data_IF_101902478563
#
_entry.id   IF_101902478563
#
_cell.length_a   1.000
_cell.length_b   1.000
_cell.length_c   1.000
_cell.angle_alpha   90.00
_cell.angle_beta   90.00
_cell.angle_gamma   90.00
#
_symmetry.space_group_name_H-M   'P 1'
#
loop_
_entity.id
_entity.type
_entity.pdbx_description
1 polymer ?
#
# COMPACT_ATOMS: atom_id res chain seq x y z
N UNK A 1 -4.26 5.29 -18.79
CA UNK A 1 -4.72 3.96 -17.83
C UNK A 1 -5.94 4.50 -17.15
N UNK A 2 -6.67 4.22 -16.58
CA UNK A 2 -7.57 4.61 -15.43
C UNK A 2 -7.38 3.89 -14.63
N UNK A 3 -7.00 4.33 -12.63
CA UNK A 3 -6.70 3.75 -12.01
C UNK A 3 -7.42 2.33 -11.35
N UNK A 4 -8.71 2.27 -11.82
CA UNK A 4 -9.33 0.99 -11.39
C UNK A 4 -8.91 -0.03 -12.26
N UNK A 5 -8.23 0.11 -13.27
CA UNK A 5 -7.75 -0.74 -14.49
C UNK A 5 -6.27 -0.84 -13.88
N UNK A 6 -5.38 -0.30 -13.70
CA UNK A 6 -4.15 -0.63 -12.76
C UNK A 6 -4.59 -1.42 -11.35
N UNK A 7 -5.05 -0.80 -10.83
CA UNK A 7 -5.70 -1.36 -9.46
C UNK A 7 -6.10 -3.31 -9.56
N UNK A 8 -6.89 -3.64 -11.02
CA UNK A 8 -7.24 -5.01 -11.28
C UNK A 8 -5.97 -5.61 -11.87
N UNK A 9 -5.11 -4.89 -12.71
CA UNK A 9 -3.93 -5.43 -13.32
C UNK A 9 -3.10 -5.75 -12.44
N UNK A 10 -2.76 -5.20 -10.94
CA UNK A 10 -1.75 -5.62 -9.93
C UNK A 10 -2.42 -6.66 -9.00
N UNK A 11 -4.07 -6.77 -9.17
CA UNK A 11 -4.87 -7.84 -8.44
C UNK A 11 -4.69 -9.58 -8.90
N UNK A 12 -4.47 -9.37 -10.05
CA UNK A 12 -4.49 -10.49 -10.52
C UNK A 12 -2.74 -11.25 -10.28
N UNK A 13 -1.78 -10.27 -9.99
CA UNK A 13 -0.20 -11.12 -10.02
C UNK A 13 0.01 -11.33 -8.35
N UNK A 14 -1.10 -10.72 -7.44
CA UNK A 14 -0.20 -10.87 -6.03
C UNK A 14 -1.34 -12.22 -5.57
N UNK A 15 -0.81 -12.81 -4.89
CA UNK A 15 -0.99 -13.68 -3.78
C UNK A 15 -2.06 -13.04 -2.95
N UNK A 16 -3.34 -14.31 -1.94
CA UNK A 16 -4.24 -13.73 -1.06
C UNK A 16 -3.61 -13.34 -0.35
N UNK A 17 -3.69 -12.85 0.97
CA UNK A 17 -2.93 -13.00 2.48
C UNK A 17 -1.87 -12.54 2.92
N UNK A 18 -1.51 -11.71 1.87
CA UNK A 18 -0.21 -11.55 2.18
C UNK A 18 0.19 -10.33 2.92
N UNK A 19 1.64 -9.73 3.59
CA UNK A 19 1.77 -8.72 3.71
C UNK A 19 2.44 -7.66 2.08
N UNK A 20 1.65 -6.94 1.87
CA UNK A 20 2.46 -6.07 0.82
C UNK A 20 3.20 -4.72 1.31
N UNK A 21 4.14 -4.38 1.40
CA UNK A 21 4.65 -3.20 1.08
C UNK A 21 4.01 -2.11 -0.55
N UNK A 22 3.84 -1.21 -0.08
CA UNK A 22 3.08 -0.13 -0.85
C UNK A 22 3.93 1.02 -1.22
N UNK A 23 5.37 0.73 -2.27
CA UNK A 23 6.78 2.21 -2.10
C UNK A 23 6.19 2.98 -3.01
N UNK A 24 6.30 4.31 -2.38
CA UNK A 24 5.53 5.57 -3.11
C UNK A 24 4.09 5.70 -3.25
N UNK A 25 3.67 5.03 -2.08
CA UNK A 25 2.19 5.25 -1.70
C UNK A 25 1.40 5.95 -2.17
N UNK A 26 1.91 7.70 -2.13
CA UNK A 26 1.08 8.66 -2.55
C UNK A 26 -0.01 8.76 -1.85
N UNK A 27 -1.69 8.68 -2.42
CA UNK A 27 -2.82 8.45 -1.72
C UNK A 27 -3.15 7.49 -1.00
N UNK A 28 -2.48 6.15 -1.17
CA UNK A 28 -2.72 5.16 -0.47
C UNK A 28 -3.84 4.22 -0.84
N UNK A 29 -4.43 4.88 -2.00
CA UNK A 29 -5.77 4.06 -2.98
C UNK A 29 -5.43 2.32 -3.56
N UNK A 30 -4.12 2.14 -3.94
CA UNK A 30 -3.66 1.12 -4.09
C UNK A 30 -3.90 0.19 -2.49
N UNK A 31 -3.28 0.69 -1.60
CA UNK A 31 -3.55 -0.38 -0.38
C UNK A 31 -4.83 -0.45 0.00
N UNK A 32 -5.39 0.34 -0.03
CA UNK A 32 -7.16 0.48 0.93
C UNK A 32 -7.73 -0.72 -0.10
N UNK A 33 -7.67 -0.37 -1.44
CA UNK A 33 -8.41 -1.52 -2.18
C UNK A 33 -7.56 -3.03 -1.71
N UNK A 34 -6.34 -3.40 -1.85
CA UNK A 34 -5.82 -4.29 -1.69
C UNK A 34 -6.50 -4.69 -0.40
N UNK A 35 -6.26 -3.79 0.53
CA UNK A 35 -7.11 -4.55 2.06
C UNK A 35 -8.72 -4.92 1.31
N UNK A 36 -9.57 -4.39 0.77
CA UNK A 36 -10.97 -4.32 0.81
C UNK A 36 -11.55 -5.68 -0.07
N UNK A 37 -10.15 -5.82 -0.93
CA UNK A 37 -10.55 -7.22 -2.09
C UNK A 37 -10.09 -8.08 -0.51
N UNK A 38 -9.09 -8.46 0.17
CA UNK A 38 -8.80 -9.35 0.67
C UNK A 38 -6.98 -10.04 0.12
N UNK A 39 -7.13 -9.49 -0.63
CA UNK A 39 -5.29 -9.55 -1.76
C UNK A 39 -4.41 -9.40 -0.52
N UNK A 40 -4.44 -8.70 0.02
CA UNK A 40 -3.18 -8.52 1.16
C UNK A 40 -4.01 -8.31 2.34
N UNK A 41 -2.70 -9.21 3.30
CA UNK A 41 -3.50 -9.10 4.72
C UNK A 41 -3.50 -8.17 5.43
N UNK A 42 -2.25 -7.11 5.53
CA UNK A 42 -1.61 -6.20 5.76
C UNK A 42 -0.99 -5.67 4.66
N UNK A 43 -0.63 -3.94 4.98
CA UNK A 43 -0.14 -3.19 3.80
C UNK A 43 0.87 -2.08 4.78
N UNK A 44 2.13 -2.54 4.26
CA UNK A 44 3.23 -1.28 4.70
C UNK A 44 3.27 -0.12 3.54
N UNK A 45 2.64 0.76 4.16
CA UNK A 45 2.89 2.54 3.12
C UNK A 45 3.90 3.01 3.16
N UNK A 46 4.83 3.52 2.25
CA UNK A 46 5.77 3.85 2.38
C UNK A 46 5.77 5.22 1.45
N UNK A 47 6.11 6.25 1.90
CA UNK A 47 6.65 7.52 1.13
C UNK A 47 7.99 8.52 1.39
N UNK A 48 8.53 9.01 0.59
CA UNK A 48 9.38 10.06 0.95
C UNK A 48 9.20 10.51 1.34
N UNK A 49 7.83 11.31 0.92
CA UNK A 49 6.88 12.61 1.07
C UNK A 49 6.27 12.13 2.50
N UNK A 50 6.04 13.28 3.37
CA UNK A 50 5.79 13.01 4.42
C UNK A 50 4.07 13.55 4.59
N UNK A 51 4.35 14.81 3.01
CA UNK A 51 2.94 15.26 2.78
C UNK A 51 2.03 13.76 2.33
N UNK A 52 2.43 13.50 0.91
CA UNK A 52 1.63 12.20 0.27
C UNK A 52 1.13 11.41 1.66
N UNK A 53 2.09 10.78 2.42
CA UNK A 53 1.50 9.95 3.34
C UNK A 53 0.74 10.15 4.26
N UNK A 54 0.47 11.90 4.31
CA UNK A 54 -0.25 11.96 5.45
C UNK A 54 -1.97 12.21 4.70
N UNK A 55 -1.20 12.23 3.47
CA UNK A 55 -2.96 12.10 2.66
C UNK A 55 -3.34 10.32 2.77
N UNK A 56 -2.43 9.74 2.69
CA UNK A 56 -2.93 7.75 2.86
C UNK A 56 -3.72 7.84 3.96
N UNK A 57 -2.96 8.37 5.06
CA UNK A 57 -3.57 8.25 6.09
C UNK A 57 -5.31 8.74 6.74
N UNK A 58 -5.00 10.00 5.96
CA UNK A 58 -6.44 10.55 5.56
C UNK A 58 -7.91 9.93 5.18
N UNK A 59 -6.94 9.19 4.24
CA UNK A 59 -8.14 7.84 3.11
C UNK A 59 -8.30 7.03 4.38
N UNK A 60 -7.51 6.76 4.65
CA UNK A 60 -7.77 5.66 5.91
C UNK A 60 -8.66 5.83 7.15
N UNK A 61 -9.02 6.91 7.80
CA UNK A 61 -9.58 7.35 8.59
C UNK A 61 -11.01 6.94 8.60
N UNK A 62 -11.70 6.62 10.07
CA UNK A 62 -12.47 5.95 10.30
C UNK A 62 -13.08 4.48 8.87
N UNK A 63 -11.89 4.00 8.27
CA UNK A 63 -12.16 2.61 7.70
C UNK A 63 -11.72 1.83 8.63
N UNK A 64 -12.55 0.46 9.05
CA UNK A 64 -11.44 -1.08 9.58
C UNK A 64 -10.65 -1.02 8.62
N UNK A 65 -10.05 -0.69 7.87
CA UNK A 65 -8.83 -1.83 7.19
C UNK A 65 -7.71 -0.50 7.60
N UNK A 66 -8.03 0.56 8.31
CA UNK A 66 -6.60 1.01 9.11
C UNK A 66 -5.94 0.55 10.34
N UNK A 67 -6.57 -0.65 10.71
CA UNK A 67 -5.92 -1.35 11.48
C UNK A 67 -4.98 -2.24 11.43
N UNK A 68 -4.77 -2.69 9.40
CA UNK A 68 -4.26 -3.50 9.13
C UNK A 68 -3.14 -2.85 8.17
N UNK A 69 -3.13 -1.22 8.19
CA UNK A 69 -1.98 -0.53 7.40
C UNK A 69 -1.25 0.00 8.39
N UNK A 70 0.60 -0.01 7.93
CA UNK A 70 1.41 0.63 8.40
C UNK A 70 2.06 1.88 8.03
N UNK A 71 2.08 2.73 8.31
CA UNK A 71 2.10 3.92 7.23
C UNK A 71 4.05 4.58 7.81
N UNK A 72 5.11 4.68 7.10
CA UNK A 72 6.21 4.96 6.78
C UNK A 72 6.31 5.77 6.42
N UNK A 73 7.31 6.84 6.82
CA UNK A 73 7.68 8.11 6.20
C UNK A 73 9.28 7.97 6.11
N UNK A 74 9.91 7.56 4.66
CA UNK A 74 11.29 7.53 3.97
C UNK A 74 11.23 6.79 2.72
N UNK A 75 12.43 6.21 2.56
CA UNK A 75 13.12 5.21 1.24
C UNK A 75 12.23 3.91 1.64
N UNK A 76 11.24 3.50 1.05
CA UNK A 76 10.46 1.96 1.24
C UNK A 76 11.89 1.55 1.43
N UNK A 77 12.79 0.92 0.82
CA UNK A 77 13.85 -0.44 0.81
C UNK A 77 14.52 0.33 2.05
N UNK A 78 14.61 1.07 3.05
CA UNK A 78 15.10 1.65 3.85
C UNK A 78 14.48 1.49 5.42
N UNK A 79 13.12 1.76 5.13
CA UNK A 79 12.63 1.74 6.41
C UNK A 79 11.54 0.21 6.41
N UNK A 80 11.94 -0.72 5.79
CA UNK A 80 11.57 -2.03 5.51
C UNK A 80 12.70 -2.80 6.25
N UNK A 81 12.05 -3.83 7.12
CA UNK A 81 13.19 -4.73 7.82
C UNK A 81 13.01 -6.36 6.59
N UNK A 82 14.46 -6.83 7.12
CA UNK A 82 14.06 -7.95 5.91
C UNK A 82 13.03 -8.95 6.33
N UNK A 83 12.21 -9.34 5.55
CA UNK A 83 11.61 -10.31 5.30
C UNK A 83 9.96 -10.25 5.89
N UNK A 84 10.28 -8.39 6.20
CA UNK A 84 8.66 -8.20 6.83
C UNK A 84 7.55 -7.91 5.83
N UNK A 85 7.93 -7.98 4.59
CA UNK A 85 6.86 -7.74 3.51
C UNK A 85 6.82 -8.79 2.51
N UNK A 86 5.78 -9.67 2.09
CA UNK A 86 6.33 -10.56 1.18
C UNK A 86 6.51 -9.90 0.02
N UNK A 87 5.89 -9.13 -0.56
CA UNK A 87 5.96 -8.07 -1.84
C UNK A 87 5.92 -7.10 -1.54
N UNK A 88 6.39 -6.69 -2.55
CA UNK A 88 6.85 -4.84 -3.07
C UNK A 88 6.05 -4.48 -3.98
N UNK A 89 5.40 -3.04 -4.17
CA UNK A 89 4.56 -3.12 -5.16
C UNK A 89 4.84 -1.11 -5.53
N UNK A 90 5.45 -1.00 -6.47
CA UNK A 90 5.87 0.16 -6.94
C UNK A 90 4.54 1.10 -7.87
N UNK A 91 3.21 0.20 -8.07
CA UNK A 91 2.49 1.02 -8.70
C UNK A 91 2.04 2.54 -8.84
N UNK A 92 1.79 2.83 -7.38
CA UNK A 92 1.74 4.38 -7.32
C UNK A 92 2.72 5.48 -7.58
N UNK A 93 4.03 5.11 -8.66
CA UNK A 93 4.89 5.77 -9.07
C UNK A 93 5.04 6.15 -10.39
N UNK A 94 3.87 5.23 -10.94
CA UNK A 94 3.83 5.24 -12.40
C UNK A 94 3.58 6.48 -12.92
#
# INVERSE_FOLDING_TARGET
>A
MKLSERLNAVKEYLPRGLVVADIGADRGELSLFLLREGIAQEVILTDISEKSLLRAKQLFVGEKEAERADFRVGNGLAVLMPKEASYAVFAGMG
#
